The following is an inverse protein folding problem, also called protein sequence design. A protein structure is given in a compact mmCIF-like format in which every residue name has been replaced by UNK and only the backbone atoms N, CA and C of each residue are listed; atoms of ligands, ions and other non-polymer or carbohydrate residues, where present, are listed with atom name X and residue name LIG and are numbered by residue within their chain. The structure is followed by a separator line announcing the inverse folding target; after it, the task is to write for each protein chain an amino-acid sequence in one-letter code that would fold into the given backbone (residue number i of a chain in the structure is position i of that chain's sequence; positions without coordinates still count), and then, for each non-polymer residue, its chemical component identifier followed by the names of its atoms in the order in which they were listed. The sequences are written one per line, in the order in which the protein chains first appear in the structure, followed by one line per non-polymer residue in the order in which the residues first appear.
data_IF_821791006450
#
_entry.id   IF_821791006450
#
_cell.length_a   1.000
_cell.length_b   1.000
_cell.length_c   1.000
_cell.angle_alpha   90.00
_cell.angle_beta   90.00
_cell.angle_gamma   90.00
#
_symmetry.space_group_name_H-M   'P 1'
#
loop_
_entity.id
_entity.type
_entity.pdbx_description
1 polymer ?
#
# COMPACT_ATOMS: atom_id res chain seq x y z
N UNK A 1 -31.55 -34.36 31.68
CA UNK A 1 -31.34 -33.53 30.40
C UNK A 1 -29.66 -33.18 30.72
N UNK A 2 -28.50 -33.60 30.53
CA UNK A 2 -27.36 -33.79 30.12
C UNK A 2 -26.88 -32.33 29.49
N UNK A 3 -26.22 -31.43 30.02
CA UNK A 3 -25.71 -30.32 29.48
C UNK A 3 -24.23 -30.70 29.20
N UNK A 4 -23.96 -30.89 27.87
CA UNK A 4 -22.30 -30.55 27.54
C UNK A 4 -21.75 -29.64 27.51
N UNK A 5 -20.84 -29.42 28.16
CA UNK A 5 -20.05 -28.59 27.74
C UNK A 5 -18.91 -28.84 26.90
N UNK A 6 -18.57 -27.26 25.90
CA UNK A 6 -17.74 -27.04 24.56
C UNK A 6 -17.10 -26.54 25.06
N UNK A 7 -15.42 -27.00 25.60
CA UNK A 7 -14.30 -26.65 25.66
C UNK A 7 -13.55 -26.09 24.14
N UNK A 8 -13.38 -25.05 23.44
CA UNK A 8 -13.17 -24.56 22.85
C UNK A 8 -11.09 -24.17 23.05
N UNK A 9 -10.44 -24.85 22.07
CA UNK A 9 -9.15 -24.76 22.20
C UNK A 9 -8.81 -23.88 21.42
N UNK A 10 -8.17 -22.52 21.56
CA UNK A 10 -7.32 -21.66 20.66
C UNK A 10 -5.92 -22.20 20.35
N UNK A 11 -5.49 -22.24 19.36
CA UNK A 11 -3.90 -22.80 18.80
C UNK A 11 -3.82 -21.26 18.09
N UNK A 12 -2.65 -21.13 18.81
CA UNK A 12 -1.66 -19.96 18.45
C UNK A 12 -0.52 -20.28 17.44
N UNK A 13 -0.62 -20.20 16.18
CA UNK A 13 0.79 -20.28 15.57
C UNK A 13 1.69 -19.57 15.42
N UNK A 14 2.96 -18.82 16.44
CA UNK A 14 3.44 -17.74 15.52
C UNK A 14 4.70 -18.48 14.84
N UNK A 15 5.00 -18.25 13.48
CA UNK A 15 6.30 -18.04 12.92
C UNK A 15 7.16 -17.64 12.89
N UNK A 16 8.12 -16.99 13.52
CA UNK A 16 8.91 -15.62 13.22
C UNK A 16 9.99 -16.04 12.19
N UNK A 17 10.46 -16.08 11.28
CA UNK A 17 11.27 -16.27 10.03
C UNK A 17 12.06 -14.47 10.23
N UNK A 18 13.39 -15.19 11.03
CA UNK A 18 14.27 -14.28 11.22
C UNK A 18 15.24 -14.18 10.14
N UNK A 19 15.23 -13.13 9.26
CA UNK A 19 16.19 -13.01 7.70
C UNK A 19 17.57 -12.14 8.58
N UNK A 20 18.43 -12.75 8.70
CA UNK A 20 19.54 -12.05 9.05
C UNK A 20 20.57 -11.75 7.78
N UNK A 21 21.07 -10.46 7.58
CA UNK A 21 21.90 -9.85 6.50
C UNK A 21 22.27 -8.86 6.95
N UNK A 22 23.50 -8.74 7.36
CA UNK A 22 24.92 -8.69 6.55
C UNK A 22 25.18 -7.13 6.49
N UNK A 23 25.80 -6.18 7.36
CA UNK A 23 26.40 -5.08 6.81
C UNK A 23 27.67 -5.27 6.48
N UNK A 24 28.35 -4.98 5.38
CA UNK A 24 30.04 -4.71 4.72
C UNK A 24 30.45 -3.65 4.91
N UNK A 25 30.91 -3.46 6.06
CA UNK A 25 31.70 -1.92 5.75
C UNK A 25 33.13 -1.72 5.45
N UNK A 26 32.81 -0.83 4.03
CA UNK A 26 34.12 -0.89 2.91
C UNK A 26 34.19 0.64 3.09
N UNK A 27 35.69 0.22 3.82
CA UNK A 27 36.57 1.78 4.42
C UNK A 27 36.70 2.37 2.81
N UNK A 28 36.81 3.73 2.61
CA UNK A 28 37.25 4.70 2.17
C UNK A 28 39.26 4.95 2.18
N UNK A 29 39.90 4.16 1.59
CA UNK A 29 41.29 4.73 1.49
C UNK A 29 41.56 5.58 0.36
N UNK A 30 42.20 6.48 0.26
CA UNK A 30 42.89 7.67 -0.30
C UNK A 30 43.92 7.59 -0.70
N UNK A 31 44.58 7.63 -2.08
CA UNK A 31 45.46 7.41 -2.37
C UNK A 31 45.93 7.98 -3.60
N UNK A 32 46.55 8.96 -4.14
CA UNK A 32 47.27 9.93 -4.93
C UNK A 32 47.32 9.87 -5.90
N UNK A 33 47.57 11.01 -6.83
CA UNK A 33 47.93 10.96 -8.39
C UNK A 33 49.53 11.17 -8.61
N UNK A 34 49.66 10.64 -9.80
CA UNK A 34 50.73 11.66 -10.66
C UNK A 34 50.29 11.61 -12.32
N UNK A 35 50.85 12.07 -12.64
CA UNK A 35 51.25 12.90 -13.76
C UNK A 35 52.06 13.15 -14.34
N UNK A 36 52.76 13.20 -15.11
CA UNK A 36 52.77 12.90 -16.81
C UNK A 36 53.61 12.04 -17.80
N UNK A 37 53.70 11.54 -18.74
CA UNK A 37 54.71 11.68 -20.14
C UNK A 37 54.68 10.36 -20.39
N UNK A 38 54.44 9.81 -21.87
CA UNK A 38 55.36 9.69 -22.74
C UNK A 38 54.36 9.65 -24.48
N UNK A 39 55.42 10.40 -24.82
CA UNK A 39 55.28 10.62 -26.51
C UNK A 39 55.88 9.52 -27.40
N UNK A 40 55.22 8.68 -28.27
CA UNK A 40 55.44 7.99 -28.84
C UNK A 40 54.35 8.34 -30.17
N UNK A 41 55.10 8.67 -31.50
CA UNK A 41 55.49 8.48 -32.43
C UNK A 41 54.69 7.15 -33.62
N UNK A 42 53.62 8.20 -34.18
CA UNK A 42 53.28 7.43 -35.86
C UNK A 42 53.33 5.91 -35.81
N UNK A 43 52.23 5.46 -36.32
CA UNK A 43 51.72 4.45 -37.40
C UNK A 43 50.58 4.88 -37.97
N UNK A 44 50.14 5.66 -39.10
CA UNK A 44 48.81 5.78 -39.81
C UNK A 44 48.68 4.05 -40.06
N UNK A 45 47.38 3.57 -39.25
CA UNK A 45 46.22 3.08 -39.55
C UNK A 45 45.47 3.78 -40.29
N UNK A 46 44.68 3.35 -41.60
CA UNK A 46 43.54 3.44 -42.00
C UNK A 46 42.24 3.34 -40.92
N UNK A 47 41.94 4.30 -41.00
CA UNK A 47 40.47 4.29 -39.79
C UNK A 47 39.64 2.95 -40.29
N UNK A 48 39.42 2.04 -39.54
CA UNK A 48 38.50 1.17 -39.77
C UNK A 48 36.71 1.54 -39.93
N UNK A 49 37.04 1.50 -40.90
CA UNK A 49 35.12 1.42 -41.61
C UNK A 49 34.33 0.82 -40.06
N UNK A 50 33.38 2.27 -39.36
CA UNK A 50 32.67 1.74 -38.01
C UNK A 50 31.64 0.48 -38.74
N UNK A 51 31.44 -0.30 -38.32
CA UNK A 51 30.75 -1.72 -38.70
C UNK A 51 29.98 -1.34 -37.73
N UNK A 52 28.93 -1.13 -38.30
CA UNK A 52 27.29 -0.56 -37.93
C UNK A 52 27.21 -1.34 -37.04
N UNK A 53 27.16 -2.12 -35.50
CA UNK A 53 26.53 -2.47 -34.81
C UNK A 53 24.99 -2.73 -35.24
N UNK A 54 24.30 -3.64 -35.56
CA UNK A 54 22.31 -3.71 -35.42
C UNK A 54 22.05 -3.88 -34.25
N UNK A 55 21.52 -2.58 -34.43
CA UNK A 55 20.16 -2.34 -33.16
C UNK A 55 19.72 -3.58 -33.30
N UNK A 56 19.15 -4.65 -32.29
CA UNK A 56 18.93 -5.55 -32.06
C UNK A 56 17.32 -5.09 -32.46
N UNK A 57 16.55 -5.75 -33.00
CA UNK A 57 15.24 -6.29 -33.64
C UNK A 57 14.87 -6.79 -31.95
N UNK A 58 13.72 -5.64 -31.39
CA UNK A 58 12.95 -6.15 -30.24
C UNK A 58 12.67 -7.41 -30.58
N UNK A 59 12.51 -8.20 -29.67
CA UNK A 59 11.26 -9.70 -29.65
C UNK A 59 10.17 -9.15 -29.68
N UNK A 60 9.47 -9.71 -30.47
CA UNK A 60 7.98 -9.11 -30.53
C UNK A 60 7.54 -9.80 -28.77
N UNK A 61 6.45 -9.04 -28.56
CA UNK A 61 5.85 -9.45 -27.15
C UNK A 61 5.10 -10.19 -27.22
N UNK A 62 4.97 -11.27 -26.23
CA UNK A 62 3.81 -11.84 -25.85
C UNK A 62 2.17 -11.64 -25.89
N UNK A 63 1.55 -11.91 -27.03
CA UNK A 63 0.06 -11.31 -26.86
C UNK A 63 -0.56 -11.65 -25.48
N UNK A 64 -0.46 -12.73 -24.80
CA UNK A 64 -0.91 -13.11 -23.67
C UNK A 64 -0.55 -11.71 -22.26
N UNK A 65 0.52 -10.53 -22.46
CA UNK A 65 0.82 -9.96 -21.76
C UNK A 65 0.30 -8.31 -22.67
N UNK A 66 -0.50 -8.37 -23.63
CA UNK A 66 -0.98 -7.13 -23.96
C UNK A 66 -2.48 -6.84 -23.73
N UNK A 67 -3.41 -5.81 -23.17
CA UNK A 67 -4.92 -5.96 -23.39
C UNK A 67 -5.18 -5.23 -24.31
N UNK A 68 -6.50 -4.95 -24.74
CA UNK A 68 -6.92 -4.05 -25.81
C UNK A 68 -7.35 -3.01 -25.11
N UNK A 69 -6.94 -1.80 -25.10
CA UNK A 69 -7.55 -0.78 -24.91
C UNK A 69 -9.08 -0.41 -24.75
N UNK A 70 -9.50 -0.94 -25.75
CA UNK A 70 -11.14 -0.83 -25.82
C UNK A 70 -11.77 -2.24 -24.86
N UNK A 71 -11.15 -3.18 -24.45
CA UNK A 71 -11.38 -3.99 -23.51
C UNK A 71 -11.22 -3.84 -22.11
N UNK A 72 -10.72 -2.68 -21.56
CA UNK A 72 -10.98 -2.03 -20.80
C UNK A 72 -12.15 -1.38 -19.93
N UNK A 73 -13.09 -0.99 -18.66
CA UNK A 73 -13.34 -0.67 -18.71
C UNK A 73 -13.55 1.09 -18.73
N UNK A 74 -14.67 1.71 -18.44
CA UNK A 74 -14.65 3.19 -19.01
C UNK A 74 -13.73 3.77 -17.96
N UNK A 75 -14.09 3.00 -16.68
CA UNK A 75 -12.82 4.21 -15.43
C UNK A 75 -11.25 4.19 -16.20
N UNK A 76 -11.14 2.28 -15.98
CA UNK A 76 -9.47 2.09 -16.29
C UNK A 76 -9.26 2.86 -18.03
N UNK A 77 -10.38 2.82 -19.15
CA UNK A 77 -9.96 3.15 -19.89
C UNK A 77 -9.52 5.19 -19.98
N UNK A 78 -9.86 5.58 -18.75
CA UNK A 78 -10.24 7.16 -18.05
C UNK A 78 -8.94 7.04 -17.75
N UNK A 79 -8.48 6.46 -16.93
CA UNK A 79 -7.10 5.96 -15.68
C UNK A 79 -6.06 5.87 -17.07
N UNK A 80 -6.23 5.29 -17.81
CA UNK A 80 -4.81 5.05 -18.66
C UNK A 80 -4.63 6.24 -19.85
N UNK A 81 -5.63 7.35 -19.98
CA UNK A 81 -5.31 7.99 -20.72
C UNK A 81 -4.89 9.16 -19.79
N UNK A 82 -5.06 9.29 -18.67
CA UNK A 82 -4.52 10.28 -17.29
C UNK A 82 -3.44 10.07 -17.53
N UNK A 83 -2.92 8.31 -17.28
CA UNK A 83 -1.32 7.99 -17.03
C UNK A 83 -0.27 8.09 -18.21
N UNK A 84 -1.22 8.13 -19.89
CA UNK A 84 -0.24 9.24 -20.63
C UNK A 84 0.01 10.64 -20.37
N UNK A 85 -0.63 11.42 -19.58
CA UNK A 85 -0.23 12.73 -19.57
C UNK A 85 0.61 12.56 -18.41
N UNK A 86 0.87 11.37 -17.50
CA UNK A 86 1.52 11.69 -16.62
C UNK A 86 1.27 10.64 -15.09
N UNK A 87 0.49 10.48 -14.37
CA UNK A 87 0.06 9.65 -13.43
C UNK A 87 -1.33 9.27 -13.17
N UNK A 88 -1.56 8.38 -13.16
CA UNK A 88 -3.09 7.51 -12.18
C UNK A 88 -3.22 7.28 -10.98
N UNK A 89 -3.61 7.15 -10.56
CA UNK A 89 -3.95 7.00 -8.73
C UNK A 89 -4.80 6.29 -8.42
N UNK A 90 -4.83 4.98 -7.95
CA UNK A 90 -6.22 4.03 -7.75
C UNK A 90 -6.22 4.14 -5.85
N UNK A 91 -7.00 4.23 -5.76
CA UNK A 91 -7.63 4.74 -4.04
C UNK A 91 -8.40 3.71 -3.47
N UNK A 92 -8.18 2.98 -2.35
CA UNK A 92 -9.00 2.40 -1.43
C UNK A 92 -10.82 2.55 -2.21
N UNK A 93 -11.60 1.91 -2.12
CA UNK A 93 -12.95 2.14 -2.69
C UNK A 93 -13.65 2.23 -1.11
N UNK A 94 -13.98 3.58 -0.97
CA UNK A 94 -14.28 4.60 0.27
C UNK A 94 -15.06 5.75 0.44
N UNK A 95 -16.05 5.68 1.42
CA UNK A 95 -16.72 6.98 0.83
C UNK A 95 -16.45 8.46 1.65
N UNK A 96 -14.90 8.34 2.29
CA UNK A 96 -14.35 9.07 2.74
C UNK A 96 -13.30 9.81 2.17
N UNK A 97 -12.61 9.16 1.30
CA UNK A 97 -11.84 8.72 0.32
C UNK A 97 -12.64 10.07 -0.75
N UNK A 98 -12.60 11.16 -1.36
CA UNK A 98 -13.22 12.27 -1.63
C UNK A 98 -13.03 11.67 -3.33
N UNK A 99 -14.65 11.58 -4.05
CA UNK A 99 -14.23 11.08 -5.46
C UNK A 99 -13.47 12.51 -6.26
N UNK A 100 -13.23 13.12 -5.82
CA UNK A 100 -11.59 13.30 -7.13
C UNK A 100 -10.22 13.02 -6.19
N UNK A 101 -9.83 12.19 -5.52
CA UNK A 101 -8.61 11.61 -4.68
C UNK A 101 -7.96 10.86 -5.45
N UNK A 102 -8.86 10.13 -7.23
CA UNK A 102 -8.48 9.56 -7.99
C UNK A 102 -9.80 8.26 -8.30
N UNK A 103 -8.92 7.38 -9.25
CA UNK A 103 -9.23 6.12 -9.05
C UNK A 103 -9.93 4.93 -8.40
N UNK A 104 -10.94 4.51 -8.48
CA UNK A 104 -11.53 3.26 -7.48
C UNK A 104 -10.66 2.53 -7.84
N UNK A 105 -9.77 1.58 -6.50
CA UNK A 105 -8.78 0.53 -6.86
C UNK A 105 -9.53 -0.74 -7.80
N UNK A 106 -11.17 -0.91 -7.43
CA UNK A 106 -12.10 -2.24 -7.78
C UNK A 106 -11.28 -3.11 -9.50
N UNK A 107 -11.07 -4.43 -9.63
CA UNK A 107 -10.65 -4.84 -10.59
C UNK A 107 -9.67 -4.34 -11.40
N UNK A 108 -8.35 -4.46 -11.29
CA UNK A 108 -7.46 -3.76 -11.71
C UNK A 108 -6.50 -4.05 -12.92
N UNK A 109 -6.46 -4.46 -14.00
CA UNK A 109 -6.04 -4.98 -15.05
C UNK A 109 -5.21 -4.64 -15.21
N UNK A 110 -4.50 -3.47 -14.76
CA UNK A 110 -2.89 -3.30 -15.08
C UNK A 110 -2.14 -4.03 -14.15
N UNK A 111 -2.04 -4.81 -13.35
CA UNK A 111 -1.88 -5.92 -12.63
C UNK A 111 -1.42 -7.19 -13.50
N UNK A 112 -2.49 -7.88 -14.39
CA UNK A 112 -2.14 -8.53 -14.91
C UNK A 112 -1.82 -8.79 -16.29
N UNK A 113 -1.35 -8.00 -16.80
CA UNK A 113 -0.86 -7.00 -18.22
C UNK A 113 -0.06 -6.17 -18.13
N UNK A 114 1.38 -5.95 -19.02
CA UNK A 114 2.30 -5.77 -19.27
C UNK A 114 2.10 -4.54 -19.89
N UNK A 115 1.41 -4.56 -20.99
CA UNK A 115 1.30 -3.43 -22.28
C UNK A 115 -0.43 -3.42 -22.37
N UNK A 116 -0.40 -2.04 -22.96
CA UNK A 116 -2.02 -1.57 -23.71
C UNK A 116 -1.62 -1.65 -24.63
N UNK A 117 -2.58 -1.83 -25.34
CA UNK A 117 -2.46 -1.61 -27.21
C UNK A 117 -3.61 -0.18 -26.99
N UNK A 118 -3.35 0.72 -27.22
CA UNK A 118 -3.85 2.23 -27.71
C UNK A 118 -3.22 2.63 -29.02
N UNK A 119 -5.01 3.12 -30.20
CA UNK A 119 -4.44 3.76 -31.22
C UNK A 119 -3.23 3.26 -31.89
N UNK A 120 -3.08 1.88 -32.04
CA UNK A 120 -1.82 1.31 -33.04
C UNK A 120 -1.11 0.90 -32.10
N UNK A 121 -0.83 2.02 -31.32
CA UNK A 121 0.74 2.01 -30.44
C UNK A 121 1.03 1.01 -29.10
N UNK A 122 2.09 0.62 -28.83
CA UNK A 122 2.36 -0.43 -27.60
C UNK A 122 2.37 0.71 -26.45
N UNK A 123 2.33 0.68 -25.25
CA UNK A 123 2.45 1.34 -23.89
C UNK A 123 2.50 0.33 -22.95
N UNK A 124 4.20 0.14 -22.69
CA UNK A 124 4.02 -0.53 -21.39
C UNK A 124 3.47 0.10 -19.71
N UNK A 125 2.69 -0.41 -19.21
CA UNK A 125 2.49 -0.42 -17.96
C UNK A 125 3.16 -0.44 -16.56
N UNK A 126 3.53 0.76 -15.93
CA UNK A 126 4.21 0.47 -15.04
C UNK A 126 3.06 0.92 -13.43
N UNK A 127 2.99 -0.38 -12.59
CA UNK A 127 2.64 -0.05 -11.57
C UNK A 127 3.55 0.24 -10.15
N UNK A 128 3.08 1.23 -9.42
CA UNK A 128 3.79 1.50 -8.48
C UNK A 128 3.31 1.60 -7.05
N UNK A 129 3.54 1.63 -5.63
CA UNK A 129 2.71 1.69 -4.27
C UNK A 129 2.93 3.76 -4.43
N UNK A 130 1.81 4.27 -3.84
CA UNK A 130 1.82 5.58 -4.15
C UNK A 130 1.74 6.00 -3.03
N UNK A 131 0.72 7.16 -2.41
CA UNK A 131 -0.16 7.04 -1.24
C UNK A 131 -0.39 6.23 -0.20
N UNK A 132 -0.12 6.18 0.81
CA UNK A 132 -0.61 5.74 2.33
C UNK A 132 -2.38 5.44 2.57
N UNK A 133 -2.70 4.81 2.62
CA UNK A 133 -4.10 4.95 3.17
C UNK A 133 -4.25 4.00 4.54
N UNK A 134 -4.82 5.21 5.80
CA UNK A 134 -4.89 4.01 6.58
C UNK A 134 -6.50 4.40 7.04
N UNK A 135 -6.83 3.52 8.02
CA UNK A 135 -8.53 3.10 8.40
C UNK A 135 -7.88 2.87 10.19
N UNK A 136 -9.14 2.82 10.92
CA UNK A 136 -9.10 1.99 12.19
C UNK A 136 -10.26 1.85 12.79
N UNK A 137 -10.25 0.28 13.56
CA UNK A 137 -12.05 -0.11 13.93
C UNK A 137 -11.35 0.44 15.24
N UNK A 138 -12.70 0.08 15.95
CA UNK A 138 -12.88 0.22 17.59
C UNK A 138 -13.57 -1.63 17.90
N UNK A 139 -13.18 -2.87 18.33
CA UNK A 139 -13.95 -3.18 19.19
C UNK A 139 -14.38 -3.20 20.25
N UNK A 140 -15.26 -3.61 21.17
CA UNK A 140 -16.23 -3.42 21.83
C UNK A 140 -16.34 -4.77 22.36
N UNK A 141 -16.06 -5.40 23.57
CA UNK A 141 -16.39 -6.73 24.04
C UNK A 141 -16.72 -6.30 25.56
N UNK A 142 -17.79 -7.38 26.62
CA UNK A 142 -18.40 -7.07 27.98
C UNK A 142 -16.94 -7.37 28.95
N UNK A 143 -16.59 -7.03 29.66
CA UNK A 143 -15.53 -7.17 30.37
C UNK A 143 -15.50 -6.47 32.42
N UNK A 144 -14.84 -7.14 32.98
CA UNK A 144 -14.97 -7.32 34.09
C UNK A 144 -13.45 -6.76 34.62
N UNK A 145 -13.24 -5.29 34.46
CA UNK A 145 -11.55 -4.54 34.48
C UNK A 145 -11.20 -5.13 35.84
N UNK A 146 -10.16 -5.54 36.34
CA UNK A 146 -8.79 -5.66 37.86
C UNK A 146 -9.13 -4.44 38.35
N UNK A 147 -8.81 -4.08 39.66
CA UNK A 147 -8.86 -3.38 40.48
C UNK A 147 -8.11 -1.87 40.67
N UNK A 148 -7.07 -2.31 39.22
CA UNK A 148 -6.57 -1.21 38.91
C UNK A 148 -6.23 -0.72 37.89
N UNK A 149 -7.47 -1.19 36.89
CA UNK A 149 -7.66 -1.00 35.76
C UNK A 149 -8.65 0.73 35.57
N UNK A 150 -7.65 1.32 34.49
CA UNK A 150 -8.58 2.45 34.49
C UNK A 150 -9.75 2.67 33.83
N UNK A 151 -11.09 2.98 33.86
CA UNK A 151 -11.98 3.03 33.72
C UNK A 151 -12.61 4.32 33.10
N UNK A 152 -12.76 4.68 31.81
CA UNK A 152 -13.21 5.80 31.44
C UNK A 152 -14.70 5.73 31.05
N UNK A 153 -15.52 6.73 32.16
CA UNK A 153 -17.04 7.47 31.52
C UNK A 153 -17.49 7.41 30.09
N UNK A 154 -18.13 7.07 29.22
CA UNK A 154 -18.46 7.29 28.43
C UNK A 154 -18.83 8.67 27.98
N UNK A 155 -19.24 9.21 28.74
CA UNK A 155 -19.98 10.80 28.42
C UNK A 155 -18.88 11.42 28.52
N UNK A 156 -17.53 11.31 29.34
CA UNK A 156 -17.08 11.72 29.06
C UNK A 156 -15.40 11.95 28.06
N UNK A 157 -15.81 11.45 26.63
CA UNK A 157 -15.32 10.70 25.69
C UNK A 157 -15.87 12.29 24.43
N UNK A 158 -14.92 12.24 23.30
CA UNK A 158 -15.92 13.63 22.74
C UNK A 158 -16.52 13.21 21.88
N UNK A 159 -17.57 14.36 21.58
CA UNK A 159 -18.63 13.68 20.72
C UNK A 159 -18.91 13.01 19.45
N UNK A 160 -17.83 12.94 18.97
CA UNK A 160 -17.49 12.08 17.33
C UNK A 160 -16.99 10.92 18.13
N UNK A 161 -16.33 10.34 19.12
CA UNK A 161 -15.72 9.50 19.41
C UNK A 161 -16.99 8.76 19.93
N UNK A 162 -18.14 9.38 20.96
CA UNK A 162 -18.79 8.69 21.52
C UNK A 162 -20.09 7.86 20.60
N UNK A 163 -20.03 8.16 19.30
CA UNK A 163 -21.09 7.71 18.40
C UNK A 163 -19.87 7.00 17.89
N UNK A 164 -18.61 6.59 17.91
CA UNK A 164 -17.92 5.76 17.01
C UNK A 164 -17.81 4.36 18.11
N UNK A 165 -17.68 4.58 19.57
CA UNK A 165 -17.74 3.74 20.71
C UNK A 165 -18.82 3.28 21.14
N UNK A 166 -20.05 3.87 20.56
CA UNK A 166 -21.45 3.40 20.82
C UNK A 166 -21.85 2.36 19.88
N UNK A 167 -21.45 2.61 18.74
CA UNK A 167 -21.68 1.58 17.25
C UNK A 167 -20.76 0.55 17.64
N UNK A 168 -19.81 0.45 18.24
CA UNK A 168 -18.83 -0.73 18.67
C UNK A 168 -19.45 -1.01 19.48
N UNK A 169 -19.79 -0.74 21.06
CA UNK A 169 -20.58 -1.77 21.64
C UNK A 169 -22.06 -2.18 21.43
N UNK A 170 -22.24 -1.54 20.34
CA UNK A 170 -23.34 -2.20 20.00
C UNK A 170 -23.62 -3.66 19.10
N UNK A 171 -22.66 -3.50 18.34
CA UNK A 171 -22.21 -3.72 16.85
C UNK A 171 -21.55 -4.97 17.33
N UNK A 172 -20.56 -4.74 18.33
CA UNK A 172 -19.36 -5.53 18.24
C UNK A 172 -17.97 -4.74 17.70
N UNK A 173 -17.94 -3.92 16.94
CA UNK A 173 -17.21 -3.46 15.88
C UNK A 173 -17.72 -1.75 15.33
N UNK A 174 -16.90 -1.10 15.82
CA UNK A 174 -16.99 0.00 14.47
C UNK A 174 -15.77 0.16 13.78
N UNK A 175 -16.09 0.13 12.52
CA UNK A 175 -15.06 0.35 11.17
C UNK A 175 -14.67 2.00 10.44
N UNK A 176 -13.57 2.26 10.74
CA UNK A 176 -14.05 3.87 10.22
C UNK A 176 -12.93 3.41 8.63
N UNK A 177 -13.62 4.60 7.94
CA UNK A 177 -13.35 4.43 6.37
C UNK A 177 -11.79 4.44 5.54
N UNK A 178 -11.47 4.19 5.30
CA UNK A 178 -9.92 4.45 4.49
C UNK A 178 -10.24 6.23 4.37
N UNK A 179 -8.69 6.71 4.87
CA UNK A 179 -8.44 7.97 5.08
C UNK A 179 -8.69 8.91 5.77
N UNK A 180 -9.86 8.19 6.92
CA UNK A 180 -9.99 9.02 8.07
C UNK A 180 -8.91 8.42 9.76
N UNK A 181 -7.68 8.03 8.82
CA UNK A 181 -6.67 7.62 9.87
C UNK A 181 -6.28 9.04 10.69
N UNK A 182 -6.36 10.31 10.27
CA UNK A 182 -5.95 11.85 11.11
C UNK A 182 -7.34 11.98 11.88
N UNK A 183 -8.39 11.31 11.92
CA UNK A 183 -9.75 11.60 12.39
C UNK A 183 -9.24 10.36 13.76
N UNK A 184 -8.42 9.54 13.84
CA UNK A 184 -8.50 8.81 15.03
C UNK A 184 -7.95 9.37 16.56
N UNK A 185 -9.04 9.42 17.30
CA UNK A 185 -9.38 10.72 18.22
C UNK A 185 -7.85 10.38 19.07
N UNK A 186 -7.28 11.34 19.58
CA UNK A 186 -6.35 10.80 20.94
C UNK A 186 -6.54 9.89 21.87
N UNK A 187 -7.46 10.17 22.39
CA UNK A 187 -8.19 9.15 23.78
C UNK A 187 -7.58 7.45 23.21
N UNK A 188 -8.21 7.26 21.93
CA UNK A 188 -8.41 6.00 21.55
C UNK A 188 -6.76 5.71 21.04
N UNK A 189 -6.26 6.56 20.54
CA UNK A 189 -4.81 6.34 19.71
C UNK A 189 -3.66 5.70 20.50
N UNK A 190 -3.56 6.08 21.76
CA UNK A 190 -2.45 5.87 22.64
C UNK A 190 -2.42 4.78 23.44
N UNK A 191 -3.77 3.75 23.45
CA UNK A 191 -4.38 2.64 24.03
C UNK A 191 -4.50 3.11 25.64
N UNK A 192 -4.55 4.02 25.78
CA UNK A 192 -4.78 4.96 27.38
C UNK A 192 -6.17 5.03 27.62
N UNK A 193 -7.13 4.14 26.98
CA UNK A 193 -8.34 4.08 27.27
C UNK A 193 -9.36 2.21 26.99
N UNK A 194 -8.64 1.53 27.92
CA UNK A 194 -8.90 -0.24 27.22
C UNK A 194 -10.21 -0.56 27.97
N UNK A 195 -10.60 0.39 28.56
CA UNK A 195 -12.02 0.31 29.24
C UNK A 195 -12.81 1.44 29.46
N UNK A 196 -14.42 1.24 29.03
CA UNK A 196 -15.09 2.42 28.80
C UNK A 196 -16.51 1.69 29.34
N UNK A 197 -17.01 2.62 30.58
CA UNK A 197 -18.27 2.09 31.16
C UNK A 197 -19.39 2.97 30.33
N UNK A 198 -20.42 2.00 29.85
CA UNK A 198 -21.45 2.42 29.21
C UNK A 198 -22.69 2.09 29.81
N UNK A 199 -23.57 3.18 30.22
CA UNK A 199 -24.55 2.65 31.39
C UNK A 199 -24.10 1.94 32.60
N UNK A 200 -24.93 0.50 32.42
CA UNK A 200 -24.10 -0.36 33.89
C UNK A 200 -23.32 -1.32 33.81
N UNK A 201 -22.74 -1.10 32.76
CA UNK A 201 -21.78 -2.27 32.01
C UNK A 201 -20.16 -1.70 31.39
N UNK A 202 -19.36 -2.32 31.94
CA UNK A 202 -18.21 -2.15 31.39
C UNK A 202 -17.70 -3.06 29.95
N UNK A 203 -16.64 -2.18 29.14
CA UNK A 203 -16.28 -3.00 28.23
C UNK A 203 -15.06 -2.42 28.04
N UNK A 204 -14.46 -3.46 27.53
CA UNK A 204 -13.13 -3.59 26.73
C UNK A 204 -12.75 -3.24 25.57
N UNK A 205 -12.26 -2.33 25.30
CA UNK A 205 -12.01 -1.26 23.56
C UNK A 205 -10.28 -1.73 23.30
N UNK A 206 -10.87 -3.06 21.95
CA UNK A 206 -9.69 -2.82 21.38
C UNK A 206 -9.92 -2.22 20.04
N UNK A 207 -8.71 -1.07 19.75
CA UNK A 207 -8.24 -0.88 18.51
C UNK A 207 -7.06 -1.71 17.88
N UNK A 208 -7.77 -1.35 16.18
CA UNK A 208 -7.15 -1.99 15.30
C UNK A 208 -7.03 -1.29 13.95
N UNK A 209 -5.79 -1.05 13.59
CA UNK A 209 -5.51 -0.06 12.45
C UNK A 209 -5.12 -1.17 11.21
N UNK A 210 -5.61 -0.54 10.09
CA UNK A 210 -5.25 -1.12 9.01
C UNK A 210 -4.59 -0.03 8.11
N UNK A 211 -3.70 -0.40 7.31
CA UNK A 211 -3.19 0.60 5.97
C UNK A 211 -3.25 -0.78 4.52
N UNK A 212 -3.15 0.76 3.75
CA UNK A 212 -3.32 0.14 2.55
C UNK A 212 -2.32 1.10 1.49
N UNK A 213 -1.83 0.83 0.73
CA UNK A 213 -1.32 1.77 -0.35
C UNK A 213 -2.19 1.91 -1.43
N UNK A 214 -2.51 3.36 -2.35
CA UNK A 214 -2.59 3.48 -3.60
C UNK A 214 -1.95 2.82 -4.60
N UNK A 215 -2.36 2.29 -5.22
CA UNK A 215 -1.44 1.98 -6.88
C UNK A 215 -1.37 3.06 -7.48
N UNK A 216 -0.42 3.64 -8.38
CA UNK A 216 0.03 4.49 -9.30
C UNK A 216 -0.07 3.61 -10.12
N UNK A 217 0.08 4.00 -11.48
CA UNK A 217 -0.14 3.56 -13.19
C UNK A 217 0.39 4.54 -13.74
N UNK A 218 1.45 4.19 -14.83
CA UNK A 218 2.21 5.02 -15.14
C UNK A 218 2.31 4.57 -16.55
N UNK A 219 2.76 4.81 -17.92
CA UNK A 219 2.58 4.27 -18.85
C UNK A 219 3.75 5.03 -20.10
N UNK A 220 4.54 4.06 -20.71
CA UNK A 220 5.32 4.88 -21.65
C UNK A 220 4.87 4.02 -23.08
N UNK A 221 5.23 4.86 -24.15
CA UNK A 221 4.88 4.44 -25.09
C UNK A 221 6.39 3.70 -25.50
N UNK A 222 6.26 2.76 -26.54
CA UNK A 222 7.59 1.57 -26.41
C UNK A 222 7.77 1.25 -28.43
N UNK A 223 7.14 1.77 -29.04
CA UNK A 223 7.26 1.82 -30.23
C UNK A 223 8.48 3.38 -30.90
#
# INVERSE_FOLDING_TARGET
MRKAVGTLALAALLLLAGCGGGVDTGSPETGETPTPSSTESGAATEPATPTQSATPTPSPVDSSRVVSYTALTDEQQSAFRTAIDGEATFVPNSSYINDSAGYVASDNPFRLHDYVRYDGSLYRIQTARGELYAAYGIQASAASPGANDTVVAFETLPADVQDEVRTAITNGVYSAPWGKWHSLPEPLGAGETPYVRYENQTYEMEYIVADTWATTLRVERTD
#
